data_IF_542256983829
#
_entry.id   IF_542256983829
#
_cell.length_a   1.000
_cell.length_b   1.000
_cell.length_c   1.000
_cell.angle_alpha   90.00
_cell.angle_beta   90.00
_cell.angle_gamma   90.00
#
_symmetry.space_group_name_H-M   'P 1'
#
loop_
_entity.id
_entity.type
_entity.pdbx_description
1 polymer ?
#
# COMPACT_ATOMS: atom_id res chain seq x y z
N UNK A 1 -2.95 10.28 -26.78
CA UNK A 1 -1.73 11.65 -26.12
C UNK A 1 -1.72 11.83 -24.66
N UNK A 2 -1.01 11.47 -24.11
CA UNK A 2 0.09 11.65 -23.20
C UNK A 2 0.83 12.55 -22.35
N UNK A 3 0.60 12.91 -21.44
CA UNK A 3 1.41 13.96 -20.42
C UNK A 3 2.33 13.07 -20.02
N UNK A 4 3.74 13.59 -19.92
CA UNK A 4 4.65 13.50 -18.77
C UNK A 4 4.78 13.91 -17.85
N UNK A 5 4.85 13.68 -16.38
CA UNK A 5 4.74 14.25 -15.42
C UNK A 5 5.97 14.12 -14.50
N UNK A 6 6.77 15.46 -14.53
CA UNK A 6 8.04 15.37 -14.11
C UNK A 6 7.94 15.79 -12.30
N UNK A 7 6.81 16.14 -12.08
CA UNK A 7 6.93 16.07 -10.23
C UNK A 7 7.16 14.70 -9.40
N UNK A 8 7.88 14.76 -8.63
CA UNK A 8 8.63 13.86 -7.60
C UNK A 8 6.93 13.70 -7.35
N UNK A 9 7.19 11.97 -7.15
CA UNK A 9 6.07 11.95 -5.94
C UNK A 9 6.74 10.57 -5.52
N UNK A 10 5.63 9.90 -4.26
CA UNK A 10 6.18 9.11 -3.34
C UNK A 10 4.90 7.80 -3.85
N UNK A 11 5.82 6.59 -3.80
CA UNK A 11 5.07 5.35 -3.52
C UNK A 11 5.40 4.58 -2.43
N UNK A 12 4.32 4.47 -1.77
CA UNK A 12 4.31 3.44 -0.37
C UNK A 12 3.95 2.40 -0.68
N UNK A 13 4.30 1.12 -0.22
CA UNK A 13 4.17 -0.20 -0.05
C UNK A 13 3.91 -0.65 0.99
N UNK A 14 2.39 -1.37 1.46
CA UNK A 14 2.81 -2.04 2.63
C UNK A 14 1.63 -3.32 2.78
N UNK A 15 2.30 -4.08 3.11
CA UNK A 15 2.11 -5.08 2.81
C UNK A 15 0.98 -5.79 4.64
N UNK A 16 0.09 -5.85 4.82
CA UNK A 16 -0.72 -6.52 5.74
C UNK A 16 -1.51 -7.74 5.69
N UNK A 17 -1.89 -8.25 6.98
CA UNK A 17 -2.83 -9.26 7.32
C UNK A 17 -4.21 -9.10 6.20
N UNK A 18 -4.98 -9.05 5.67
CA UNK A 18 -6.51 -9.25 5.31
C UNK A 18 -6.98 -8.59 6.81
N UNK A 19 -7.15 -8.90 7.71
CA UNK A 19 -7.90 -7.86 9.01
C UNK A 19 -7.32 -6.70 9.42
N UNK A 20 -6.37 -6.56 8.83
CA UNK A 20 -5.30 -4.96 8.93
C UNK A 20 -5.84 -4.24 8.12
N UNK A 21 -6.25 -4.98 7.05
CA UNK A 21 -6.33 -4.05 5.47
C UNK A 21 -7.11 -3.02 5.52
N UNK A 22 -8.52 -2.84 5.82
CA UNK A 22 -9.27 -2.01 6.07
C UNK A 22 -9.05 -0.87 7.15
N UNK A 23 -8.12 -1.04 7.94
CA UNK A 23 -8.26 -0.06 9.04
C UNK A 23 -6.85 0.50 8.49
N UNK A 24 -6.01 -0.11 8.30
CA UNK A 24 -4.60 0.65 7.66
C UNK A 24 -5.32 1.61 6.22
N UNK A 25 -5.79 1.40 5.24
CA UNK A 25 -6.66 1.95 4.14
C UNK A 25 -6.91 3.65 5.00
N UNK A 26 -7.92 3.04 5.93
CA UNK A 26 -8.75 4.30 6.90
C UNK A 26 -7.74 5.31 7.62
N UNK A 27 -6.82 4.53 8.04
CA UNK A 27 -5.60 5.34 8.75
C UNK A 27 -4.82 6.13 8.29
N UNK A 28 -4.57 5.68 6.64
CA UNK A 28 -3.86 6.47 5.43
C UNK A 28 -4.62 7.31 5.16
N UNK A 29 -5.54 7.22 4.40
CA UNK A 29 -6.37 8.29 4.12
C UNK A 29 -6.77 9.15 5.25
N UNK A 30 -6.83 9.24 6.35
CA UNK A 30 -7.37 10.11 7.57
C UNK A 30 -5.87 10.87 7.81
N UNK A 31 -5.03 10.20 7.47
CA UNK A 31 -3.63 11.60 7.54
C UNK A 31 -3.07 11.63 6.36
N UNK A 32 -3.23 11.33 5.68
CA UNK A 32 -2.80 11.80 4.31
C UNK A 32 -3.93 12.62 3.46
N UNK A 33 -5.34 12.99 4.20
CA UNK A 33 -6.25 13.48 3.32
C UNK A 33 -5.88 15.50 3.71
N UNK A 34 -5.67 16.39 2.45
CA UNK A 34 -5.79 17.50 2.88
C UNK A 34 -6.82 18.31 2.07
N UNK A 35 -7.42 17.37 1.70
CA UNK A 35 -9.19 17.87 1.15
C UNK A 35 -8.46 18.75 -0.40
N UNK A 36 -7.29 18.72 -1.04
CA UNK A 36 -6.70 19.46 -1.98
C UNK A 36 -6.27 18.11 -3.12
N UNK A 37 -6.59 18.92 -4.07
CA UNK A 37 -6.10 17.94 -5.40
C UNK A 37 -4.28 17.64 -5.54
N UNK A 38 -4.08 16.27 -5.33
CA UNK A 38 -3.02 15.65 -5.15
C UNK A 38 -2.15 15.02 -3.93
N UNK A 39 -3.67 14.89 -3.22
CA UNK A 39 -3.31 13.62 -1.90
C UNK A 39 -3.20 12.46 -2.26
N UNK A 40 -3.48 11.81 -3.52
CA UNK A 40 -2.99 10.96 -4.01
C UNK A 40 -4.07 10.00 -3.99
N UNK A 41 -3.74 8.35 -4.18
CA UNK A 41 -4.77 7.38 -4.39
C UNK A 41 -3.70 6.27 -3.31
N UNK A 42 -5.28 4.97 -3.12
CA UNK A 42 -4.50 3.95 -2.41
C UNK A 42 -5.09 2.96 -3.23
N UNK A 43 -4.24 1.61 -3.67
CA UNK A 43 -4.44 0.54 -4.92
C UNK A 43 -4.28 -0.67 -3.51
N UNK A 44 -5.24 -1.28 -3.54
CA UNK A 44 -5.44 -2.42 -3.30
C UNK A 44 -5.57 -3.84 -3.59
N UNK A 45 -4.43 -4.85 -3.14
CA UNK A 45 -4.43 -6.01 -4.26
C UNK A 45 -4.06 -6.94 -3.50
N UNK A 46 -4.89 -8.46 -3.90
CA UNK A 46 -4.46 -8.96 -2.78
C UNK A 46 -2.78 -9.96 -3.42
N UNK A 47 -2.11 -10.15 -2.43
CA UNK A 47 -0.81 -10.95 -2.62
C UNK A 47 -1.44 -12.69 -2.96
N UNK A 48 -1.09 -13.06 -3.79
CA UNK A 48 -0.71 -14.87 -3.55
C UNK A 48 0.13 -15.56 -3.09
N UNK A 49 1.32 -14.86 -2.46
CA UNK A 49 2.02 -15.50 -2.17
C UNK A 49 3.05 -14.80 -1.59
N UNK A 50 3.25 -15.28 0.07
CA UNK A 50 4.42 -13.95 1.13
C UNK A 50 5.53 -14.88 1.50
N UNK A 51 6.49 -15.40 0.82
CA UNK A 51 7.89 -15.80 1.60
C UNK A 51 8.92 -15.28 2.20
N UNK A 52 9.01 -15.58 3.74
CA UNK A 52 10.51 -14.68 4.39
C UNK A 52 11.46 -16.15 3.72
N UNK A 53 12.32 -15.14 3.01
CA UNK A 53 13.41 -15.95 2.60
C UNK A 53 14.52 -16.40 3.89
N UNK A 54 15.21 -16.33 4.61
CA UNK A 54 15.80 -16.25 5.55
C UNK A 54 15.07 -17.48 6.55
N UNK A 55 13.74 -17.58 6.46
CA UNK A 55 13.21 -18.61 7.46
C UNK A 55 12.32 -19.93 6.63
N UNK A 56 12.29 -19.47 5.29
CA UNK A 56 11.02 -20.36 4.53
C UNK A 56 9.82 -19.96 4.57
N UNK A 57 9.29 -19.30 6.23
CA UNK A 57 8.02 -19.13 6.54
C UNK A 57 7.10 -18.21 5.43
N UNK A 58 5.85 -19.09 5.32
CA UNK A 58 4.89 -18.10 4.58
C UNK A 58 3.68 -18.18 4.65
N UNK A 59 3.01 -16.78 3.94
CA UNK A 59 1.35 -16.64 4.47
C UNK A 59 1.67 -15.56 5.22
N UNK A 60 0.25 -16.00 6.39
CA UNK A 60 0.60 -14.95 7.70
C UNK A 60 1.89 -14.55 8.47
N UNK A 61 2.54 -15.96 8.26
CA UNK A 61 3.41 -16.15 9.37
C UNK A 61 4.75 -15.39 8.35
N UNK A 62 4.91 -14.66 7.32
CA UNK A 62 5.78 -14.39 6.81
C UNK A 62 5.72 -12.72 6.73
N UNK A 63 4.66 -11.98 7.15
CA UNK A 63 4.23 -10.86 7.13
C UNK A 63 4.60 -10.02 8.29
#
# INVERSE_FOLDING_TARGET
>A
EYQVNFLPKIKMEIIVTEEMAERVIETIAENASTGNIGDGKIFVTDLEEVIRIRTGESGNDAI
#
